data_IF_103855536101
#
_entry.id   IF_103855536101
#
_cell.length_a   1.000
_cell.length_b   1.000
_cell.length_c   1.000
_cell.angle_alpha   90.00
_cell.angle_beta   90.00
_cell.angle_gamma   90.00
#
_symmetry.space_group_name_H-M   'P 1'
#
loop_
_entity.id
_entity.type
_entity.pdbx_description
1 polymer ?
#
# COMPACT_ATOMS: atom_id res chain seq x y z
N UNK A 1 2.50 12.02 4.10
CA UNK A 1 4.11 12.45 3.12
C UNK A 1 4.08 13.52 2.27
N UNK A 2 4.60 14.39 1.83
CA UNK A 2 4.33 15.71 0.82
C UNK A 2 4.21 14.75 -0.34
N UNK A 3 3.49 15.09 -1.58
CA UNK A 3 3.21 15.07 -2.69
C UNK A 3 3.76 15.66 -3.81
N UNK A 4 4.46 15.61 -5.00
CA UNK A 4 4.63 16.21 -6.10
C UNK A 4 3.79 16.16 -6.83
N UNK A 5 2.99 17.31 -7.60
CA UNK A 5 2.16 16.97 -8.29
C UNK A 5 2.73 16.98 -9.65
N UNK A 6 2.07 16.30 -10.76
CA UNK A 6 2.27 17.14 -12.43
C UNK A 6 1.28 17.29 -13.37
N UNK A 7 0.42 17.71 -12.58
CA UNK A 7 -0.43 19.53 -12.73
C UNK A 7 -0.23 20.70 -12.56
N UNK A 8 -0.50 21.56 -12.91
CA UNK A 8 -0.81 22.74 -12.34
C UNK A 8 -2.44 23.14 -11.23
N UNK A 9 -2.30 23.94 -10.12
CA UNK A 9 -2.61 23.74 -9.16
C UNK A 9 -2.55 23.00 -7.76
N UNK A 10 -1.28 22.58 -7.76
CA UNK A 10 -1.33 21.67 -6.40
C UNK A 10 -0.46 23.09 -5.60
N UNK A 11 -0.45 22.42 -3.68
CA UNK A 11 0.64 23.07 -2.92
C UNK A 11 1.54 24.39 -3.05
N UNK A 12 1.86 24.85 -2.29
CA UNK A 12 2.65 26.08 -2.67
C UNK A 12 3.52 25.28 -1.78
N UNK A 13 4.00 24.42 -1.04
CA UNK A 13 4.63 24.13 -0.03
C UNK A 13 6.36 23.60 -0.70
N UNK A 14 7.19 24.17 -0.08
CA UNK A 14 8.90 23.99 -0.70
C UNK A 14 9.60 22.58 -0.22
N UNK A 15 10.06 21.96 -1.57
CA UNK A 15 10.73 21.35 -0.74
C UNK A 15 12.10 21.89 0.64
N UNK A 16 12.54 20.82 1.27
CA UNK A 16 13.45 21.21 2.49
C UNK A 16 14.27 20.60 2.29
N UNK A 17 15.96 20.84 2.37
CA UNK A 17 17.11 20.21 2.64
C UNK A 17 16.88 18.83 3.00
N UNK A 18 17.91 17.71 2.72
CA UNK A 18 17.92 16.30 3.28
C UNK A 18 16.33 15.63 3.20
N UNK A 19 15.50 16.46 2.26
CA UNK A 19 14.10 15.25 1.64
C UNK A 19 14.56 14.60 0.94
N UNK A 20 14.08 13.29 0.49
CA UNK A 20 14.44 12.40 -0.49
C UNK A 20 12.88 12.31 -0.84
N UNK A 21 12.92 12.07 -2.18
CA UNK A 21 11.65 12.75 -3.29
C UNK A 21 11.72 11.16 -4.21
N UNK A 22 10.55 10.72 -4.64
CA UNK A 22 10.24 10.37 -5.59
C UNK A 22 10.00 10.39 -6.84
N UNK A 23 10.46 10.92 -7.95
CA UNK A 23 10.02 11.96 -8.74
C UNK A 23 9.80 11.46 -10.16
N UNK A 24 8.24 11.36 -10.21
CA UNK A 24 7.43 10.39 -11.02
C UNK A 24 6.25 11.21 -11.71
N UNK A 25 6.49 10.73 -13.15
CA UNK A 25 5.08 11.31 -14.20
C UNK A 25 4.83 10.42 -14.83
N UNK A 26 3.07 10.38 -15.35
CA UNK A 26 2.55 9.17 -16.19
C UNK A 26 1.96 10.21 -16.90
N UNK A 27 1.80 9.34 -18.58
CA UNK A 27 1.38 10.21 -19.59
C UNK A 27 0.31 9.01 -19.93
N UNK A 28 -0.83 9.31 -20.62
CA UNK A 28 -2.16 8.93 -20.74
C UNK A 28 -2.35 9.67 -22.44
N UNK A 29 -2.92 8.30 -23.12
CA UNK A 29 -3.55 8.56 -24.01
C UNK A 29 -5.33 8.51 -23.74
N UNK A 30 -5.48 8.48 -22.40
CA UNK A 30 -6.82 8.36 -22.19
C UNK A 30 -7.59 9.41 -21.32
N UNK A 31 -8.11 9.43 -19.97
CA UNK A 31 -8.68 11.02 -19.20
C UNK A 31 -7.58 11.74 -18.76
N UNK A 32 -6.57 10.78 -18.20
CA UNK A 32 -5.58 11.29 -18.00
C UNK A 32 -5.87 11.21 -16.06
N UNK A 33 -6.49 10.42 -15.79
CA UNK A 33 -7.57 10.07 -14.47
C UNK A 33 -7.39 8.34 -14.29
N UNK A 34 -6.62 8.18 -13.13
CA UNK A 34 -6.59 6.92 -12.96
C UNK A 34 -7.74 6.85 -12.05
N UNK A 35 -8.01 4.88 -11.55
CA UNK A 35 -9.51 4.27 -10.75
C UNK A 35 -8.95 2.84 -10.35
N UNK A 36 -9.09 2.40 -9.24
CA UNK A 36 -8.65 1.24 -8.89
C UNK A 36 -9.64 0.19 -9.94
N UNK A 37 -8.63 -0.59 -10.60
CA UNK A 37 -9.44 -1.80 -11.34
C UNK A 37 -8.87 -3.48 -10.91
N UNK A 38 -9.18 -4.63 -11.16
CA UNK A 38 -8.29 -5.49 -11.19
C UNK A 38 -8.10 -6.34 -10.01
N UNK A 39 -7.69 -7.14 -9.51
CA UNK A 39 -7.29 -8.03 -8.26
C UNK A 39 -6.14 -7.13 -7.99
N UNK A 40 -6.30 -6.51 -6.41
CA UNK A 40 -5.53 -6.04 -5.66
C UNK A 40 -4.21 -7.21 -5.21
N UNK A 41 -2.96 -6.45 -5.29
CA UNK A 41 -1.38 -7.38 -5.12
C UNK A 41 -0.75 -7.02 -3.88
N UNK A 42 -0.89 -5.26 -4.17
CA UNK A 42 0.04 -4.74 -3.14
C UNK A 42 -0.20 -4.20 -1.84
N UNK A 43 0.09 -4.39 -0.48
CA UNK A 43 -0.22 -4.17 0.49
C UNK A 43 0.63 -3.60 1.18
N UNK A 44 0.64 -2.74 2.25
CA UNK A 44 1.69 -1.89 3.34
C UNK A 44 0.82 -1.65 4.65
N UNK A 45 1.60 -1.81 5.91
CA UNK A 45 1.55 -1.74 6.93
C UNK A 45 1.58 -0.72 7.47
N UNK A 46 0.61 0.01 8.12
CA UNK A 46 0.20 1.69 8.01
C UNK A 46 1.50 2.18 9.08
N UNK A 47 2.36 3.09 9.21
CA UNK A 47 3.25 3.28 9.52
C UNK A 47 3.46 3.84 11.26
N UNK A 48 2.13 4.83 10.78
CA UNK A 48 1.85 5.04 12.48
C UNK A 48 1.02 5.26 13.36
N UNK A 49 0.48 3.73 13.06
CA UNK A 49 -0.68 3.17 13.60
C UNK A 49 -0.42 2.41 14.93
N UNK A 50 -0.68 2.75 15.85
CA UNK A 50 -0.68 2.21 17.45
C UNK A 50 -0.74 0.63 17.46
N UNK A 51 -0.07 -0.18 18.31
CA UNK A 51 -0.82 -1.24 18.45
C UNK A 51 -2.19 -1.51 18.51
N UNK A 52 -2.96 -2.22 17.82
CA UNK A 52 -4.48 -2.66 17.59
C UNK A 52 -4.30 -4.43 18.12
N UNK A 53 -5.06 -4.32 19.15
CA UNK A 53 -5.63 -6.11 19.25
C UNK A 53 -5.84 -6.68 19.07
N UNK A 54 -5.85 -7.72 18.14
CA UNK A 54 -5.65 -8.73 17.25
C UNK A 54 -6.72 -9.83 18.51
N UNK A 55 -8.07 -10.37 17.76
CA UNK A 55 -8.49 -11.44 18.11
C UNK A 55 -8.26 -12.84 17.35
N UNK A 56 -8.43 -12.85 16.44
CA UNK A 56 -8.24 -14.07 15.57
C UNK A 56 -6.55 -14.31 15.38
N UNK A 57 -6.04 -15.56 15.52
CA UNK A 57 -5.05 -15.88 15.78
C UNK A 57 -3.96 -16.17 14.32
N UNK A 58 -4.74 -16.44 13.49
CA UNK A 58 -4.34 -16.13 11.83
C UNK A 58 -3.93 -14.36 11.32
N UNK A 59 -4.75 -14.15 12.16
CA UNK A 59 -4.17 -12.56 11.41
C UNK A 59 -3.09 -11.65 12.61
N UNK A 60 -2.81 -12.34 13.74
CA UNK A 60 -2.12 -12.04 14.52
C UNK A 60 -0.71 -12.95 13.81
N UNK A 61 -1.04 -13.75 13.16
CA UNK A 61 0.39 -14.65 13.00
C UNK A 61 0.88 -14.14 11.36
N UNK A 62 0.02 -13.85 10.84
CA UNK A 62 0.35 -13.07 9.62
C UNK A 62 0.98 -11.99 10.13
N UNK A 63 0.45 -11.31 10.86
CA UNK A 63 0.70 -10.11 11.23
C UNK A 63 2.48 -10.09 11.82
N UNK A 64 2.58 -11.06 12.25
CA UNK A 64 4.21 -11.39 12.69
C UNK A 64 4.64 -11.49 11.38
N UNK A 65 4.27 -12.18 10.85
CA UNK A 65 4.85 -12.37 9.38
C UNK A 65 5.54 -11.12 8.93
N UNK A 66 4.75 -10.08 8.52
CA UNK A 66 4.69 -8.81 7.92
C UNK A 66 5.82 -8.04 8.76
N UNK A 67 5.51 -7.94 10.06
CA UNK A 67 6.33 -7.31 10.60
C UNK A 67 7.82 -7.27 10.66
N UNK A 68 7.77 -8.72 10.76
CA UNK A 68 9.28 -9.36 10.69
C UNK A 68 9.78 -9.39 9.28
N UNK A 69 9.38 -9.12 7.81
CA UNK A 69 10.10 -9.53 6.53
C UNK A 69 10.00 -8.21 6.25
N UNK A 70 8.86 -7.43 6.30
CA UNK A 70 8.46 -5.88 5.55
C UNK A 70 8.37 -4.86 6.43
N UNK A 71 8.15 -5.50 7.79
CA UNK A 71 8.20 -3.89 8.56
C UNK A 71 6.85 -2.78 8.20
N UNK A 72 7.18 -1.83 7.86
CA UNK A 72 6.02 -0.69 7.27
C UNK A 72 6.85 -0.46 5.79
N UNK A 73 7.52 -1.79 5.30
CA UNK A 73 7.84 -1.37 3.20
C UNK A 73 6.48 -2.06 3.10
N UNK A 74 6.15 -1.75 1.56
CA UNK A 74 4.95 -2.08 0.76
C UNK A 74 5.57 -3.73 0.23
N UNK A 75 4.61 -4.71 0.34
CA UNK A 75 4.88 -6.20 -0.23
C UNK A 75 3.17 -6.25 -0.93
N UNK A 76 3.60 -8.09 -1.66
CA UNK A 76 2.32 -8.24 -2.35
C UNK A 76 2.48 -10.18 -1.84
N UNK A 77 1.08 -10.31 -2.16
CA UNK A 77 0.60 -11.80 -1.74
C UNK A 77 1.78 -12.60 -2.15
N UNK A 78 2.43 -12.73 -3.84
CA UNK A 78 3.52 -13.94 -4.03
C UNK A 78 4.67 -13.40 -2.58
N UNK A 79 5.05 -12.45 -2.07
CA UNK A 79 6.19 -12.53 -1.23
C UNK A 79 5.43 -13.42 0.33
N UNK A 80 4.53 -12.85 0.91
CA UNK A 80 4.01 -13.92 1.84
C UNK A 80 4.09 -15.44 1.62
N UNK A 81 3.34 -15.53 0.39
CA UNK A 81 3.59 -17.29 -0.03
C UNK A 81 5.42 -17.65 -0.24
N UNK A 82 6.13 -16.51 -0.36
CA UNK A 82 8.05 -17.33 -0.27
C UNK A 82 8.01 -17.02 1.09
N UNK A 83 7.52 -15.71 1.91
CA UNK A 83 8.08 -16.25 3.43
C UNK A 83 7.56 -17.14 4.36
N UNK A 84 6.77 -18.40 3.49
CA UNK A 84 5.79 -19.36 4.01
C UNK A 84 4.34 -19.49 4.38
N UNK A 85 4.00 -18.00 4.88
CA UNK A 85 2.46 -18.04 4.67
C UNK A 85 1.77 -18.73 4.11
N UNK A 86 0.85 -19.57 4.50
CA UNK A 86 -0.30 -20.20 3.75
C UNK A 86 -1.94 -19.94 4.10
N UNK A 87 -2.73 -19.67 3.26
CA UNK A 87 -4.51 -19.84 3.52
C UNK A 87 -4.11 -18.42 4.30
N UNK A 88 -3.49 -16.84 4.22
CA UNK A 88 -3.75 -15.77 4.73
C UNK A 88 -4.46 -15.10 4.17
N UNK A 89 -5.31 -15.18 2.95
CA UNK A 89 -6.24 -14.14 2.88
C UNK A 89 -7.02 -13.82 3.31
N UNK A 90 -7.79 -14.39 4.25
CA UNK A 90 -8.59 -14.13 5.18
C UNK A 90 -8.40 -12.86 6.67
N UNK A 91 -7.16 -13.62 6.81
CA UNK A 91 -6.48 -13.02 8.02
C UNK A 91 -5.73 -11.61 7.35
N UNK A 92 -5.70 -11.41 5.68
CA UNK A 92 -5.01 -10.24 5.57
C UNK A 92 -6.29 -8.88 5.28
N UNK A 93 -7.19 -10.05 5.02
CA UNK A 93 -9.15 -8.93 4.70
C UNK A 93 -8.73 -8.99 6.12
N UNK A 94 -8.84 -8.98 7.39
CA UNK A 94 -9.04 -8.48 8.35
C UNK A 94 -7.92 -7.38 8.85
N UNK A 95 -7.02 -7.86 8.30
CA UNK A 95 -5.64 -6.72 9.15
C UNK A 95 -5.93 -5.13 7.97
N UNK A 96 -6.28 -5.38 6.82
CA UNK A 96 -7.08 -4.84 6.24
C UNK A 96 -8.49 -3.72 6.52
N UNK A 97 -9.44 -4.99 7.09
CA UNK A 97 -10.89 -4.15 7.67
C UNK A 97 -10.50 -3.41 8.72
N UNK A 98 -9.08 -3.91 9.60
CA UNK A 98 -8.99 -2.75 10.65
C UNK A 98 -7.62 -2.03 10.62
N UNK A 99 -7.42 -1.65 9.13
CA UNK A 99 -6.64 -0.39 8.87
C UNK A 99 -5.16 -0.74 9.44
N UNK A 100 -4.70 -1.81 9.61
CA UNK A 100 -3.55 -2.32 10.07
C UNK A 100 -2.28 -2.20 9.11
N UNK A 101 -2.80 -2.69 7.82
CA UNK A 101 -2.10 -3.12 6.41
C UNK A 101 -3.53 -2.37 5.57
N UNK A 102 -2.96 -1.62 4.65
CA UNK A 102 -3.55 -0.91 3.32
C UNK A 102 -3.67 -1.76 2.09
N UNK A 103 -4.71 -1.90 1.41
CA UNK A 103 -4.71 -2.27 0.13
C UNK A 103 -4.01 -1.32 -0.74
N UNK A 104 -3.53 -1.36 -1.81
CA UNK A 104 -3.24 -0.86 -2.96
C UNK A 104 -3.62 -1.23 -4.39
N UNK A 105 -4.93 -1.52 -5.16
CA UNK A 105 -5.36 -1.96 -5.95
C UNK A 105 -4.27 -1.26 -7.27
N UNK A 106 -3.80 -2.31 -8.64
CA UNK A 106 -3.82 -1.24 -9.46
C UNK A 106 -4.76 0.10 -10.16
N UNK A 107 -4.01 1.26 -10.58
CA UNK A 107 -4.22 2.39 -10.81
C UNK A 107 -4.76 2.02 -12.53
N UNK A 108 -5.48 2.27 -12.79
CA UNK A 108 -5.67 2.29 -14.48
C UNK A 108 -6.32 3.81 -14.67
N UNK A 109 -6.35 3.75 -16.43
CA UNK A 109 -7.20 4.77 -16.92
C UNK A 109 -8.33 4.15 -17.45
N UNK A 110 -8.98 4.58 -18.48
CA UNK A 110 -10.14 3.81 -19.81
C UNK A 110 -8.90 3.01 -20.16
N UNK A 111 -10.21 2.09 -20.64
CA UNK A 111 -9.89 0.67 -21.31
C UNK A 111 -9.80 1.67 -22.70
N UNK A 112 -8.63 1.38 -23.44
CA UNK A 112 -7.75 1.54 -24.73
C UNK A 112 -9.31 0.65 -25.88
#
# INVERSE_FOLDING_TARGET
GKTVPIVKGGESTRMEEDEFYAIETFGSTGRGLVHDDMDCSHYMKNFDLPFVPLRLQSSKQLLGTINKHFGTLAFCKRWLDRAGATKYQMALKDLCDKNIVEAYPPLCDIKG
#
